data_IF_291858634404
#
_entry.id   IF_291858634404
#
_cell.length_a   1.000
_cell.length_b   1.000
_cell.length_c   1.000
_cell.angle_alpha   90.00
_cell.angle_beta   90.00
_cell.angle_gamma   90.00
#
_symmetry.space_group_name_H-M   'P 1'
#
loop_
_entity.id
_entity.type
_entity.pdbx_description
1 polymer ?
#
# COMPACT_ATOMS: atom_id res chain seq x y z
N UNK A 1 -5.23 24.52 18.18
CA UNK A 1 -4.62 25.30 18.84
C UNK A 1 -5.46 26.42 19.16
N UNK A 2 -5.58 25.75 20.98
CA UNK A 2 -6.31 26.74 21.62
C UNK A 2 -5.49 28.33 21.55
N UNK A 3 -6.04 29.20 21.64
CA UNK A 3 -5.55 30.72 21.70
C UNK A 3 -5.07 31.40 23.21
N UNK A 4 -4.05 31.57 23.14
CA UNK A 4 -3.54 32.09 24.75
C UNK A 4 -4.12 33.10 24.80
N UNK A 5 -4.71 33.45 26.09
CA UNK A 5 -5.12 35.10 26.46
C UNK A 5 -4.57 35.70 27.79
N UNK A 6 -3.98 36.46 27.85
CA UNK A 6 -3.52 37.15 28.90
C UNK A 6 -3.75 38.86 29.47
N UNK A 7 -3.85 38.59 30.85
CA UNK A 7 -4.15 39.73 31.48
C UNK A 7 -3.19 40.83 30.73
N UNK A 8 -3.71 42.02 30.22
CA UNK A 8 -3.45 43.35 29.45
C UNK A 8 -2.90 44.08 31.37
N UNK A 9 -1.76 44.58 31.41
CA UNK A 9 -1.24 45.32 32.63
C UNK A 9 -1.96 47.16 32.34
N UNK A 10 -2.75 47.00 33.39
CA UNK A 10 -3.31 48.63 33.35
C UNK A 10 -2.69 49.21 34.33
N UNK A 11 -1.62 50.53 34.25
CA UNK A 11 -1.08 50.72 34.81
C UNK A 11 -0.92 50.98 36.22
N UNK A 12 -0.72 50.73 37.54
CA UNK A 12 0.28 50.81 38.41
C UNK A 12 0.91 49.79 39.46
N UNK A 13 2.03 50.12 39.57
CA UNK A 13 3.21 48.44 39.65
C UNK A 13 2.99 48.39 41.11
N UNK A 14 2.08 48.89 41.88
CA UNK A 14 2.19 48.35 43.61
C UNK A 14 0.94 47.76 44.41
N UNK A 15 -0.13 47.55 43.40
CA UNK A 15 -0.90 46.26 43.37
C UNK A 15 -0.63 45.05 43.60
N UNK A 16 -1.82 44.24 45.00
CA UNK A 16 -1.45 42.90 44.88
C UNK A 16 -2.34 42.06 43.79
N UNK A 17 -3.24 43.17 43.26
CA UNK A 17 -4.39 42.11 41.82
C UNK A 17 -3.11 42.05 40.62
N UNK A 18 -2.30 43.11 40.63
CA UNK A 18 -1.65 43.03 39.34
C UNK A 18 -0.17 42.02 39.35
N UNK A 19 0.40 41.63 40.60
CA UNK A 19 1.40 40.41 41.01
C UNK A 19 0.05 39.30 40.77
N UNK A 20 -0.87 39.13 41.44
CA UNK A 20 -1.73 37.92 41.05
C UNK A 20 -1.76 38.40 39.18
N UNK A 21 -2.29 38.64 38.90
CA UNK A 21 -2.42 38.80 37.10
C UNK A 21 -1.42 38.24 36.33
N UNK A 22 -0.22 38.99 36.94
CA UNK A 22 1.40 38.60 36.55
C UNK A 22 1.57 36.92 36.55
N UNK A 23 1.43 36.51 37.88
CA UNK A 23 1.54 35.57 38.08
C UNK A 23 0.75 34.31 37.45
N UNK A 24 -0.37 34.79 36.94
CA UNK A 24 -1.61 33.95 36.48
C UNK A 24 -1.09 33.89 34.48
N UNK A 25 -0.29 34.68 34.76
CA UNK A 25 0.03 34.84 33.28
C UNK A 25 1.10 34.00 32.77
N UNK A 26 1.91 34.17 33.63
CA UNK A 26 3.03 32.93 33.93
C UNK A 26 2.77 31.60 33.93
N UNK A 27 1.85 31.11 34.32
CA UNK A 27 1.26 29.66 34.35
C UNK A 27 0.43 29.69 33.30
N UNK A 28 -0.17 30.33 32.89
CA UNK A 28 -0.86 30.42 31.38
C UNK A 28 -0.14 30.13 30.27
N UNK A 29 1.17 30.75 30.27
CA UNK A 29 2.01 30.69 29.27
C UNK A 29 3.00 29.26 29.75
N UNK A 30 3.25 28.67 30.47
CA UNK A 30 3.98 27.61 31.21
C UNK A 30 3.06 26.41 30.42
N UNK A 31 1.74 26.25 30.56
CA UNK A 31 0.81 25.14 30.26
C UNK A 31 0.36 25.23 29.07
N UNK A 32 0.61 26.53 28.29
CA UNK A 32 0.05 26.74 26.83
C UNK A 32 1.22 26.05 26.33
N UNK A 33 2.82 26.41 26.59
CA UNK A 33 3.93 25.80 25.78
C UNK A 33 4.19 24.14 26.01
N UNK A 34 3.92 23.62 27.61
CA UNK A 34 3.97 22.38 28.07
C UNK A 34 2.59 21.59 27.19
N UNK A 35 1.50 21.88 26.51
CA UNK A 35 0.31 21.29 25.79
C UNK A 35 1.27 21.32 24.27
N UNK A 36 2.08 22.44 23.73
CA UNK A 36 2.18 22.46 22.88
C UNK A 36 3.55 21.51 22.32
N UNK A 37 4.31 21.15 23.72
CA UNK A 37 5.45 19.90 23.21
C UNK A 37 5.21 19.12 22.99
N UNK A 38 3.56 18.54 24.13
CA UNK A 38 3.15 17.05 24.27
C UNK A 38 2.62 17.07 22.54
N UNK A 39 1.91 18.56 21.90
CA UNK A 39 1.47 18.24 20.45
C UNK A 39 2.41 17.57 19.39
N UNK A 40 3.49 18.44 20.02
CA UNK A 40 4.44 18.13 19.00
C UNK A 40 4.95 16.55 19.04
N UNK A 41 5.25 16.04 20.61
CA UNK A 41 6.31 14.70 20.56
C UNK A 41 4.83 13.58 20.16
N UNK A 42 3.80 14.09 20.22
CA UNK A 42 2.51 13.01 20.09
C UNK A 42 2.63 13.06 18.22
N UNK A 43 3.00 14.10 17.50
CA UNK A 43 3.12 14.11 15.97
C UNK A 43 4.39 13.74 15.53
N UNK A 44 5.55 13.76 16.08
CA UNK A 44 6.69 13.22 15.70
C UNK A 44 6.29 11.31 15.71
N UNK A 45 6.36 10.85 17.54
CA UNK A 45 5.60 9.58 17.08
C UNK A 45 4.65 9.19 15.94
N UNK A 46 3.60 9.80 15.53
CA UNK A 46 2.46 9.51 14.79
C UNK A 46 3.74 9.49 13.07
N UNK A 47 4.25 10.35 12.76
CA UNK A 47 5.20 10.46 11.68
C UNK A 47 6.29 9.31 11.91
N UNK A 48 6.91 8.84 12.58
CA UNK A 48 7.73 7.68 13.21
C UNK A 48 6.78 6.51 12.84
N UNK A 49 5.42 6.07 13.13
CA UNK A 49 4.74 5.00 13.00
C UNK A 49 3.80 4.53 11.50
N UNK A 50 3.73 6.13 10.98
CA UNK A 50 3.86 6.00 9.15
C UNK A 50 4.69 5.92 8.31
N UNK A 51 5.93 6.31 8.85
CA UNK A 51 7.53 6.13 8.31
C UNK A 51 7.75 4.30 7.81
N UNK A 52 7.42 3.90 9.48
CA UNK A 52 7.43 2.58 8.87
C UNK A 52 6.58 1.65 8.58
N UNK A 53 5.27 2.40 8.35
CA UNK A 53 4.18 1.34 7.54
C UNK A 53 4.12 1.59 6.04
N UNK A 54 4.65 3.14 6.03
CA UNK A 54 5.26 3.10 4.51
C UNK A 54 6.75 2.30 3.76
N UNK A 55 7.16 1.74 4.63
CA UNK A 55 8.63 1.17 4.60
C UNK A 55 7.88 -0.31 4.11
N UNK A 56 7.23 -0.79 5.15
CA UNK A 56 6.73 -2.10 4.73
C UNK A 56 5.51 -2.51 3.65
N UNK A 57 4.75 -1.61 3.71
CA UNK A 57 4.00 -1.46 2.47
C UNK A 57 4.67 -1.45 1.03
N UNK A 58 5.75 -0.63 1.11
CA UNK A 58 7.03 -0.71 -0.30
C UNK A 58 7.45 -1.95 -0.56
N UNK A 59 8.18 -2.56 0.91
CA UNK A 59 8.69 -3.84 0.72
C UNK A 59 7.46 -5.17 0.14
N UNK A 60 6.65 -5.48 0.68
CA UNK A 60 5.32 -5.85 0.32
C UNK A 60 5.14 -5.80 -1.12
N UNK A 61 5.02 -4.56 -1.75
CA UNK A 61 4.76 -4.31 -3.55
C UNK A 61 6.14 -5.02 -4.18
N UNK A 62 7.33 -4.52 -3.53
CA UNK A 62 8.42 -5.22 -4.47
C UNK A 62 8.40 -6.66 -4.37
N UNK A 63 7.81 -7.22 -3.32
CA UNK A 63 8.22 -8.45 -3.14
C UNK A 63 7.13 -9.30 -3.93
N UNK A 64 5.62 -8.89 -3.84
CA UNK A 64 4.62 -9.38 -4.85
C UNK A 64 5.45 -9.16 -6.45
N UNK A 65 5.89 -7.74 -7.00
CA UNK A 65 6.67 -7.75 -8.09
C UNK A 65 7.61 -8.40 -8.61
N UNK A 66 8.61 -9.16 -7.44
CA UNK A 66 9.05 -10.02 -7.82
C UNK A 66 8.65 -11.15 -8.29
N UNK A 67 8.36 -11.77 -7.33
CA UNK A 67 7.21 -12.95 -7.18
C UNK A 67 6.52 -13.16 -8.56
N UNK A 68 5.74 -12.11 -9.23
CA UNK A 68 5.33 -12.19 -10.67
C UNK A 68 6.13 -12.25 -11.45
N UNK A 69 7.04 -11.69 -11.62
CA UNK A 69 8.76 -10.52 -12.73
C UNK A 69 9.16 -13.04 -12.37
N UNK A 70 9.51 -13.55 -11.25
CA UNK A 70 9.91 -14.70 -11.16
C UNK A 70 9.05 -15.48 -12.23
N UNK A 71 7.81 -15.42 -11.85
CA UNK A 71 6.85 -16.35 -12.47
C UNK A 71 6.80 -16.49 -13.69
N UNK A 72 6.97 -15.44 -14.24
CA UNK A 72 6.49 -14.99 -15.98
C UNK A 72 7.96 -15.22 -16.70
N UNK A 73 9.35 -15.27 -16.18
CA UNK A 73 10.16 -15.63 -16.07
C UNK A 73 10.31 -16.72 -16.44
N UNK A 74 9.74 -17.62 -15.74
CA UNK A 74 9.70 -19.71 -15.68
C UNK A 74 9.26 -20.29 -16.69
N UNK A 75 7.65 -19.19 -17.07
CA UNK A 75 6.85 -19.49 -18.11
C UNK A 75 7.48 -19.26 -19.41
N UNK A 76 7.99 -18.20 -19.71
CA UNK A 76 9.06 -17.67 -20.59
C UNK A 76 9.80 -18.87 -21.11
N UNK A 77 10.75 -19.27 -19.91
CA UNK A 77 12.15 -19.90 -20.16
C UNK A 77 11.30 -21.48 -20.36
N UNK A 78 10.20 -22.29 -19.82
CA UNK A 78 9.74 -23.19 -20.31
C UNK A 78 9.35 -23.17 -22.17
N UNK A 79 8.75 -21.99 -22.47
CA UNK A 79 7.94 -22.20 -23.67
C UNK A 79 9.46 -21.59 -25.03
N UNK A 80 10.37 -21.05 -23.93
CA UNK A 80 11.49 -21.21 -24.89
C UNK A 80 12.45 -22.72 -24.86
N UNK A 81 12.18 -23.46 -24.26
CA UNK A 81 12.80 -24.93 -24.16
C UNK A 81 11.55 -25.62 -24.96
N UNK A 82 10.70 -25.73 -25.39
CA UNK A 82 9.90 -26.14 -25.56
C UNK A 82 10.27 -25.66 -27.38
N UNK A 83 10.44 -24.62 -27.67
CA UNK A 83 11.13 -23.81 -28.91
C UNK A 83 12.24 -24.80 -28.96
N UNK A 84 12.96 -24.72 -28.31
CA UNK A 84 14.45 -25.03 -28.70
C UNK A 84 14.67 -26.72 -28.86
N UNK A 85 13.89 -27.17 -27.89
CA UNK A 85 13.76 -29.10 -27.87
C UNK A 85 12.72 -29.59 -28.42
N UNK A 86 12.03 -29.06 -28.70
CA UNK A 86 11.05 -29.81 -29.32
C UNK A 86 11.02 -30.01 -30.91
N UNK A 87 11.83 -31.20 -30.82
CA UNK A 87 12.22 -32.13 -32.05
C UNK A 87 10.89 -32.39 -32.40
N UNK A 88 10.32 -32.24 -33.81
CA UNK A 88 9.24 -33.20 -34.25
C UNK A 88 7.93 -32.66 -34.99
N UNK A 89 8.19 -32.15 -35.84
CA UNK A 89 6.93 -31.80 -36.99
C UNK A 89 6.00 -31.36 -36.28
N UNK A 90 5.96 -30.67 -35.20
CA UNK A 90 4.33 -29.96 -34.46
C UNK A 90 4.67 -28.26 -35.18
N UNK A 91 3.46 -27.73 -35.56
CA UNK A 91 3.90 -26.27 -36.30
C UNK A 91 3.41 -25.81 -34.76
N UNK A 92 4.92 -24.64 -35.05
CA UNK A 92 4.85 -24.23 -33.14
C UNK A 92 3.24 -23.29 -32.81
N UNK A 93 2.70 -22.83 -33.73
CA UNK A 93 1.37 -22.31 -33.49
C UNK A 93 0.58 -23.23 -32.83
N UNK A 94 0.39 -24.76 -33.32
CA UNK A 94 -0.65 -25.45 -32.25
C UNK A 94 -0.36 -25.71 -31.21
N UNK A 95 1.39 -25.70 -30.37
CA UNK A 95 1.80 -25.29 -29.11
C UNK A 95 1.50 -24.87 -28.19
N UNK A 96 1.28 -23.18 -28.99
CA UNK A 96 1.87 -22.14 -28.50
C UNK A 96 -0.01 -21.96 -27.96
N UNK A 97 -1.24 -22.70 -28.96
CA UNK A 97 -2.49 -22.99 -29.27
C UNK A 97 -2.82 -23.81 -27.93
N UNK A 98 -2.06 -24.23 -27.43
CA UNK A 98 -2.38 -25.44 -25.92
C UNK A 98 -2.43 -24.52 -25.12
N UNK A 99 -1.54 -23.34 -25.03
CA UNK A 99 -1.83 -22.82 -23.25
C UNK A 99 -2.76 -21.51 -23.27
N UNK A 100 -3.36 -22.03 -22.45
CA UNK A 100 -4.70 -20.75 -22.16
C UNK A 100 -4.69 -19.39 -21.98
N UNK A 101 -5.75 -18.93 -21.52
CA UNK A 101 -5.72 -17.10 -20.81
C UNK A 101 -5.18 -17.35 -19.68
N UNK A 102 -4.96 -18.16 -19.05
CA UNK A 102 -5.10 -18.59 -17.83
C UNK A 102 -3.28 -19.34 -17.81
N UNK A 103 -2.36 -19.68 -18.50
CA UNK A 103 -1.18 -20.25 -18.64
C UNK A 103 -1.32 -22.13 -18.20
N UNK A 104 -2.60 -22.36 -18.49
CA UNK A 104 -2.54 -24.10 -18.10
C UNK A 104 -2.36 -24.40 -19.36
N UNK A 105 -1.48 -25.24 -19.49
CA UNK A 105 -0.85 -25.85 -21.00
C UNK A 105 -2.00 -27.01 -21.18
N UNK A 106 -2.04 -27.63 -22.15
CA UNK A 106 -3.48 -28.41 -22.17
C UNK A 106 -2.33 -29.98 -22.97
N UNK A 107 -2.75 -31.45 -22.86
CA UNK A 107 -2.25 -31.86 -23.58
C UNK A 107 -2.02 -32.11 -24.91
N UNK A 108 -3.66 -31.47 -25.91
CA UNK A 108 -3.89 -31.22 -26.88
C UNK A 108 -4.70 -29.94 -27.35
N UNK A 109 -4.68 -29.29 -28.24
CA UNK A 109 -5.35 -28.43 -28.44
C UNK A 109 -6.66 -28.66 -28.34
N UNK A 110 -7.54 -29.67 -28.68
CA UNK A 110 -9.15 -30.14 -28.36
C UNK A 110 -9.26 -30.01 -27.49
N UNK A 111 -8.39 -30.38 -26.48
CA UNK A 111 -8.72 -30.10 -24.83
C UNK A 111 -9.01 -28.71 -24.40
N UNK A 112 -7.79 -28.01 -24.52
CA UNK A 112 -8.14 -26.49 -24.36
C UNK A 112 -9.76 -25.63 -24.61
N UNK A 113 -10.01 -26.55 -26.14
CA UNK A 113 -11.08 -25.61 -26.34
C UNK A 113 -12.94 -26.25 -25.92
N UNK A 114 -12.54 -27.66 -25.35
CA UNK A 114 -13.25 -28.21 -24.88
C UNK A 114 -13.57 -27.60 -23.25
N UNK A 115 -12.29 -27.13 -22.93
CA UNK A 115 -12.14 -26.46 -21.86
C UNK A 115 -12.75 -25.21 -21.51
N UNK A 116 -12.51 -24.02 -22.18
CA UNK A 116 -12.88 -23.07 -22.63
C UNK A 116 -14.41 -23.03 -23.11
N UNK A 117 -15.09 -23.86 -24.13
CA UNK A 117 -16.21 -23.66 -24.22
C UNK A 117 -16.80 -24.22 -23.14
N UNK A 118 -17.06 -25.21 -22.34
CA UNK A 118 -18.02 -25.53 -21.12
C UNK A 118 -17.78 -24.06 -20.24
N UNK A 119 -16.37 -23.48 -20.04
CA UNK A 119 -16.71 -22.23 -19.20
C UNK A 119 -17.12 -21.40 -19.73
N UNK A 120 -17.32 -20.80 -21.24
CA UNK A 120 -18.35 -20.01 -21.67
C UNK A 120 -19.79 -20.44 -21.10
N UNK A 121 -20.47 -21.91 -21.53
CA UNK A 121 -21.88 -22.67 -21.61
C UNK A 121 -21.74 -22.23 -20.03
N UNK A 122 -21.04 -22.64 -18.91
CA UNK A 122 -21.35 -22.40 -17.46
C UNK A 122 -21.77 -20.49 -17.31
N UNK A 123 -21.04 -19.80 -17.63
CA UNK A 123 -20.78 -18.22 -17.72
C UNK A 123 -22.22 -17.91 -18.00
N UNK A 124 -22.75 -18.49 -19.33
CA UNK A 124 -24.17 -17.96 -20.03
C UNK A 124 -25.42 -18.25 -18.90
N UNK A 125 -25.10 -19.47 -18.31
CA UNK A 125 -25.92 -20.07 -18.05
C UNK A 125 -26.16 -19.52 -16.38
N UNK A 126 -25.41 -19.23 -15.88
CA UNK A 126 -25.65 -18.24 -14.43
C UNK A 126 -25.98 -17.04 -13.93
N UNK A 127 -26.07 -16.42 -15.90
CA UNK A 127 -27.01 -15.27 -16.07
C UNK A 127 -28.32 -15.05 -16.41
N UNK A 128 -28.98 -16.48 -16.67
CA UNK A 128 -30.80 -16.60 -16.49
C UNK A 128 -30.95 -16.71 -15.09
#
# INVERSE_FOLDING_TARGET
MAKLTLFMWEMTLLDRDLRNATNQNWQAILDYANGQASEQEAIYAYMEQLKIAEEFARKQADDELNEKLTEEIEVQKQRINELILGSGDTNIEVADARVDVHGFLHDVLKERLDAEQLAREKKKHNFL
#
